data_IF_294423304324
#
_entry.id   IF_294423304324
#
_cell.length_a   1.000
_cell.length_b   1.000
_cell.length_c   1.000
_cell.angle_alpha   90.00
_cell.angle_beta   90.00
_cell.angle_gamma   90.00
#
_symmetry.space_group_name_H-M   'P 1'
#
loop_
_entity.id
_entity.type
_entity.pdbx_description
1 polymer ?
#
# COMPACT_ATOMS: atom_id res chain seq x y z
N UNK A 1 -39.90 -67.96 26.66
CA UNK A 1 -41.51 -67.69 27.61
C UNK A 1 -40.53 -67.18 29.31
N UNK A 2 -41.40 -66.61 29.76
CA UNK A 2 -41.03 -65.37 31.37
C UNK A 2 -40.09 -64.75 31.25
N UNK A 3 -40.35 -63.67 31.48
CA UNK A 3 -39.85 -62.75 32.34
C UNK A 3 -39.45 -62.48 33.48
N UNK A 4 -37.95 -61.87 33.96
CA UNK A 4 -37.81 -60.85 35.01
C UNK A 4 -36.75 -60.26 34.72
N UNK A 5 -36.92 -58.44 34.65
CA UNK A 5 -37.10 -57.29 35.60
C UNK A 5 -35.62 -57.29 36.41
N UNK A 6 -34.96 -55.86 35.99
CA UNK A 6 -34.82 -55.19 37.19
C UNK A 6 -34.23 -53.98 36.25
N UNK A 7 -35.06 -52.55 35.78
CA UNK A 7 -34.73 -51.38 36.90
C UNK A 7 -33.22 -50.87 37.14
N UNK A 8 -32.81 -50.14 36.66
CA UNK A 8 -32.21 -48.87 36.99
C UNK A 8 -32.27 -47.53 36.30
N UNK A 9 -33.17 -46.66 36.66
CA UNK A 9 -33.44 -45.18 36.46
C UNK A 9 -32.20 -44.35 35.89
N UNK A 10 -32.14 -44.06 34.94
CA UNK A 10 -31.24 -43.17 34.44
C UNK A 10 -32.27 -41.67 34.54
N UNK A 11 -31.91 -40.95 35.31
CA UNK A 11 -32.31 -39.40 35.42
C UNK A 11 -31.51 -38.82 34.26
N UNK A 12 -32.04 -37.95 33.54
CA UNK A 12 -30.81 -36.83 33.02
C UNK A 12 -31.98 -35.98 32.30
N UNK A 13 -31.72 -34.67 33.25
CA UNK A 13 -32.58 -33.78 33.16
C UNK A 13 -32.75 -32.90 31.90
N UNK A 14 -34.07 -32.96 31.45
CA UNK A 14 -34.47 -31.79 30.88
C UNK A 14 -33.71 -30.34 31.29
N UNK A 15 -32.90 -29.95 30.38
CA UNK A 15 -31.70 -28.57 30.30
C UNK A 15 -33.12 -27.90 29.10
N UNK A 16 -33.95 -26.88 29.66
CA UNK A 16 -34.79 -26.05 29.01
C UNK A 16 -33.54 -25.00 28.41
N UNK A 17 -33.16 -25.26 26.52
CA UNK A 17 -32.20 -24.12 26.80
C UNK A 17 -33.51 -22.71 26.11
N UNK A 18 -33.47 -21.93 27.18
CA UNK A 18 -33.57 -20.54 26.87
C UNK A 18 -33.09 -20.28 26.06
N UNK A 19 -33.34 -19.59 25.08
CA UNK A 19 -32.45 -18.83 23.96
C UNK A 19 -32.47 -17.67 24.71
N UNK A 20 -31.31 -17.38 25.32
CA UNK A 20 -31.11 -15.87 25.36
C UNK A 20 -30.24 -15.28 24.44
N UNK A 21 -31.50 -14.50 23.26
CA UNK A 21 -30.90 -13.30 22.33
C UNK A 21 -30.14 -12.43 23.15
N UNK A 22 -28.57 -12.86 23.77
CA UNK A 22 -27.46 -12.10 23.74
C UNK A 22 -27.52 -11.16 22.92
N UNK A 23 -28.14 -9.89 22.85
CA UNK A 23 -27.51 -9.08 21.91
C UNK A 23 -25.65 -8.30 22.55
N UNK A 24 -25.52 -9.43 21.36
CA UNK A 24 -24.36 -8.74 20.63
C UNK A 24 -24.09 -7.35 20.54
N UNK A 25 -24.46 -6.59 21.33
CA UNK A 25 -24.17 -4.76 21.56
C UNK A 25 -22.59 -4.80 21.07
N UNK A 26 -22.26 -5.23 19.38
CA UNK A 26 -21.40 -4.45 19.09
C UNK A 26 -20.77 -3.65 19.30
N UNK A 27 -20.19 -3.35 20.39
CA UNK A 27 -19.49 -1.87 20.54
C UNK A 27 -18.83 -1.95 19.31
N UNK A 28 -18.98 -0.59 18.80
CA UNK A 28 -17.76 -0.06 17.89
C UNK A 28 -16.68 0.21 18.71
N UNK A 29 -15.29 -0.33 17.91
CA UNK A 29 -14.54 -0.30 19.15
C UNK A 29 -13.67 1.37 18.75
N UNK A 30 -14.19 2.35 20.29
CA UNK A 30 -13.32 3.19 20.10
C UNK A 30 -12.16 3.55 20.74
N UNK A 31 -11.47 2.17 20.83
CA UNK A 31 -10.37 2.25 21.66
C UNK A 31 -9.42 3.05 20.69
N UNK A 32 -9.66 3.25 19.54
CA UNK A 32 -8.07 3.67 18.56
C UNK A 32 -8.80 5.50 18.27
N UNK A 33 -10.25 5.56 18.57
CA UNK A 33 -10.75 6.92 17.59
C UNK A 33 -10.00 7.36 18.17
N UNK A 34 -9.90 8.23 19.63
CA UNK A 34 -9.16 9.31 20.26
C UNK A 34 -7.78 9.38 20.03
N UNK A 35 -7.28 8.35 19.65
CA UNK A 35 -5.81 8.69 19.23
C UNK A 35 -5.36 8.87 17.97
N UNK A 36 -6.36 8.24 16.73
CA UNK A 36 -6.21 8.62 15.36
C UNK A 36 -6.50 9.95 15.03
N UNK A 37 -5.55 10.31 13.54
CA UNK A 37 -5.74 11.75 13.13
C UNK A 37 -7.74 12.31 13.63
N UNK A 38 -8.71 10.94 13.00
CA UNK A 38 -9.85 11.78 12.69
C UNK A 38 -10.82 12.10 14.34
N UNK A 39 -10.18 11.86 15.04
CA UNK A 39 -10.55 11.32 16.26
C UNK A 39 -9.91 12.51 17.58
N UNK A 40 -8.87 13.55 16.48
CA UNK A 40 -7.72 14.42 17.40
C UNK A 40 -8.62 15.94 17.69
N UNK A 41 -8.87 16.45 19.07
CA UNK A 41 -9.29 17.32 18.97
C UNK A 41 -9.17 18.79 18.77
N UNK A 42 -7.85 19.15 18.48
CA UNK A 42 -7.13 19.96 17.45
C UNK A 42 -7.52 19.57 16.37
N UNK A 43 -6.90 18.65 15.36
CA UNK A 43 -6.49 18.41 14.67
C UNK A 43 -7.46 17.57 13.65
N UNK A 44 -8.21 16.91 14.08
CA UNK A 44 -9.14 15.85 13.13
C UNK A 44 -10.61 16.03 13.01
N UNK A 45 -11.42 15.19 12.96
CA UNK A 45 -12.70 15.35 11.53
C UNK A 45 -13.39 17.10 11.95
N UNK A 46 -13.66 17.53 11.13
CA UNK A 46 -14.72 19.37 11.20
C UNK A 46 -15.17 19.33 10.01
N UNK A 47 -16.25 18.62 9.61
CA UNK A 47 -17.44 18.75 8.92
C UNK A 47 -18.50 19.67 8.95
N UNK A 48 -18.80 19.66 10.41
CA UNK A 48 -19.98 20.85 10.77
C UNK A 48 -19.28 21.81 12.10
N UNK A 49 -19.65 22.83 12.01
CA UNK A 49 -18.77 23.70 13.20
C UNK A 49 -19.94 23.92 14.07
N UNK A 50 -20.62 23.46 14.50
CA UNK A 50 -21.42 23.28 15.66
C UNK A 50 -21.02 22.21 16.63
N UNK A 51 -20.24 21.07 15.99
CA UNK A 51 -19.41 20.13 16.59
C UNK A 51 -17.95 20.43 17.16
N UNK A 52 -17.61 19.82 18.01
CA UNK A 52 -16.13 19.73 18.30
C UNK A 52 -15.55 19.06 17.45
N UNK A 53 -14.26 19.49 16.58
CA UNK A 53 -13.33 18.73 15.94
C UNK A 53 -13.43 17.45 16.78
N UNK A 54 -13.28 16.32 15.77
CA UNK A 54 -13.02 14.64 16.26
C UNK A 54 -14.00 14.67 17.01
N UNK A 55 -15.24 15.14 17.29
CA UNK A 55 -16.41 14.70 17.66
C UNK A 55 -17.18 13.80 16.86
N UNK A 56 -17.52 12.99 17.44
CA UNK A 56 -18.54 11.91 16.69
C UNK A 56 -19.54 12.34 15.89
N UNK A 57 -20.23 13.38 16.11
CA UNK A 57 -21.09 13.86 15.49
C UNK A 57 -20.83 14.77 13.87
N UNK A 58 -19.70 14.84 13.95
CA UNK A 58 -18.55 15.01 12.29
C UNK A 58 -18.93 14.15 11.47
N UNK A 59 -19.15 12.73 11.71
CA UNK A 59 -19.87 11.47 10.97
C UNK A 59 -20.81 10.94 11.23
N UNK A 60 -21.52 11.16 12.17
CA UNK A 60 -22.70 10.45 12.84
C UNK A 60 -23.59 11.59 13.16
N UNK A 61 -25.11 11.54 12.90
CA UNK A 61 -26.20 12.14 13.48
C UNK A 61 -27.07 11.18 14.66
N UNK A 62 -26.95 11.79 16.07
CA UNK A 62 -27.39 11.16 16.89
C UNK A 62 -29.41 11.41 16.66
N UNK A 63 -29.36 10.33 16.96
CA UNK A 63 -31.15 10.28 17.29
C UNK A 63 -31.18 10.29 18.62
N UNK A 64 -32.05 11.16 19.54
CA UNK A 64 -31.87 11.51 20.80
C UNK A 64 -33.21 9.92 21.16
N UNK A 65 -33.95 9.84 20.44
CA UNK A 65 -35.55 9.62 20.69
C UNK A 65 -35.27 7.41 20.73
N UNK A 66 -33.71 7.21 19.89
CA UNK A 66 -33.84 5.59 19.72
C UNK A 66 -32.74 4.84 20.63
N UNK A 67 -33.32 3.99 21.49
CA UNK A 67 -32.46 3.61 22.75
C UNK A 67 -32.24 1.63 22.33
N UNK A 68 -30.72 1.53 21.91
CA UNK A 68 -29.50 2.09 22.38
C UNK A 68 -28.94 3.61 21.10
N UNK A 69 -28.59 4.75 21.68
CA UNK A 69 -29.03 6.05 20.84
C UNK A 69 -27.76 5.09 19.07
N UNK A 70 -28.91 5.10 18.59
CA UNK A 70 -27.83 4.39 17.22
C UNK A 70 -27.50 5.60 16.90
N UNK A 71 -26.42 5.60 16.70
CA UNK A 71 -25.56 6.57 15.67
C UNK A 71 -25.31 5.96 14.03
N UNK A 72 -26.30 6.92 13.63
CA UNK A 72 -26.44 7.16 12.06
C UNK A 72 -25.42 7.53 11.29
N UNK A 73 -25.38 7.17 10.09
CA UNK A 73 -23.93 7.52 9.23
C UNK A 73 -25.30 9.18 8.64
N UNK A 74 -24.29 10.42 8.76
CA UNK A 74 -25.47 11.90 7.61
C UNK A 74 -25.49 11.34 6.60
N UNK A 75 -24.24 10.18 5.86
CA UNK A 75 -24.60 10.24 4.18
C UNK A 75 -24.53 8.06 4.26
N UNK A 76 -24.64 8.13 2.97
CA UNK A 76 -24.16 6.43 2.71
C UNK A 76 -22.79 6.11 3.23
N UNK A 77 -22.41 5.01 3.43
CA UNK A 77 -21.44 4.32 4.24
C UNK A 77 -20.15 4.02 2.56
N UNK A 78 -20.21 4.64 2.12
CA UNK A 78 -19.24 4.98 0.65
C UNK A 78 -18.06 6.06 0.89
N UNK A 79 -17.17 5.96 -0.12
CA UNK A 79 -16.61 7.19 -0.67
C UNK A 79 -16.99 8.57 -0.55
N UNK A 80 -18.29 8.74 -0.89
CA UNK A 80 -18.92 10.02 -0.76
C UNK A 80 -19.13 10.46 0.69
N UNK A 81 -18.61 9.74 1.86
CA UNK A 81 -18.76 9.69 3.13
C UNK A 81 -17.40 11.06 3.31
N UNK A 82 -16.40 10.23 3.12
CA UNK A 82 -14.78 10.70 3.26
C UNK A 82 -14.63 11.99 2.29
N UNK A 83 -15.37 12.13 0.94
CA UNK A 83 -15.06 13.39 0.10
C UNK A 83 -15.79 14.54 0.82
N UNK A 84 -16.93 14.30 1.87
CA UNK A 84 -17.12 15.38 2.23
C UNK A 84 -16.10 16.42 2.98
N UNK A 85 -14.89 15.88 3.94
CA UNK A 85 -14.21 16.34 4.12
C UNK A 85 -13.00 16.63 2.89
N UNK A 86 -12.72 15.82 2.44
CA UNK A 86 -11.86 15.44 1.55
C UNK A 86 -11.89 15.05 0.10
N UNK A 87 -12.57 16.29 0.18
CA UNK A 87 -12.99 16.91 -1.91
C UNK A 87 -11.93 17.60 -2.75
N UNK A 88 -11.04 17.86 -2.17
CA UNK A 88 -9.84 18.81 -2.91
C UNK A 88 -8.49 18.24 -2.56
N UNK A 89 -7.88 18.54 -3.60
CA UNK A 89 -6.58 18.07 -3.69
C UNK A 89 -5.54 19.12 -2.93
N UNK A 90 -4.88 18.14 -1.87
CA UNK A 90 -4.44 19.49 -0.91
C UNK A 90 -3.23 20.05 -1.32
N UNK A 91 -2.80 20.83 -0.85
CA UNK A 91 -1.32 21.47 -1.53
C UNK A 91 -0.02 21.05 -1.51
N UNK A 92 0.71 20.30 -2.14
CA UNK A 92 1.81 19.63 -1.68
C UNK A 92 1.60 18.33 -2.11
N UNK A 93 0.66 17.53 -2.58
CA UNK A 93 0.20 16.09 -2.91
C UNK A 93 0.92 16.29 -4.32
N UNK A 94 1.40 14.95 -4.94
CA UNK A 94 1.75 14.02 -3.79
C UNK A 94 3.17 14.65 -2.72
N UNK A 95 3.19 13.81 -1.92
CA UNK A 95 4.52 13.97 -1.04
C UNK A 95 5.40 13.53 -1.97
N UNK A 96 6.76 14.08 -1.54
CA UNK A 96 7.70 13.86 -2.66
C UNK A 96 8.74 13.30 -1.77
N UNK A 97 10.32 12.72 -2.01
CA UNK A 97 11.42 12.21 -1.74
C UNK A 97 11.45 13.59 -0.29
N UNK A 98 11.76 14.69 -0.60
CA UNK A 98 11.50 15.75 0.61
C UNK A 98 10.75 15.31 1.79
N UNK A 99 9.91 14.75 1.42
CA UNK A 99 8.91 14.63 2.72
C UNK A 99 9.12 13.12 3.52
N UNK A 100 9.76 12.65 3.30
CA UNK A 100 10.38 11.20 3.48
C UNK A 100 10.54 11.38 5.55
N UNK A 101 10.23 10.26 6.08
CA UNK A 101 10.63 10.54 7.49
C UNK A 101 11.73 10.41 8.02
N UNK A 102 12.68 11.20 8.53
CA UNK A 102 13.92 11.00 8.70
C UNK A 102 14.39 9.47 9.63
N UNK A 103 15.80 8.78 9.52
CA UNK A 103 16.22 8.07 9.68
C UNK A 103 16.47 7.72 11.42
N UNK A 104 16.01 9.40 11.75
CA UNK A 104 16.06 9.32 13.82
C UNK A 104 14.32 8.90 14.12
N UNK A 105 13.51 8.90 13.32
CA UNK A 105 12.04 8.96 13.66
C UNK A 105 11.50 7.16 13.89
N UNK A 106 10.14 6.87 14.63
CA UNK A 106 10.17 5.53 14.93
C UNK A 106 9.25 4.97 13.37
N UNK A 107 9.10 5.48 12.25
CA UNK A 107 9.22 5.26 11.47
C UNK A 107 9.89 6.24 10.05
N UNK A 108 11.03 5.59 9.93
CA UNK A 108 11.85 5.65 9.00
C UNK A 108 11.91 5.52 7.76
N UNK A 109 11.97 6.30 6.75
CA UNK A 109 11.20 5.75 5.28
C UNK A 109 9.64 6.26 4.66
N UNK A 110 8.95 6.20 5.89
CA UNK A 110 7.63 6.30 5.32
C UNK A 110 7.20 7.96 5.07
N UNK A 111 6.70 7.73 3.85
CA UNK A 111 6.63 9.35 3.71
C UNK A 111 4.74 9.91 4.52
N UNK A 112 5.82 11.07 6.06
CA UNK A 112 4.47 11.66 5.85
C UNK A 112 5.31 13.30 7.16
N UNK A 113 5.89 13.67 6.28
CA UNK A 113 6.61 14.71 6.83
C UNK A 113 6.49 16.16 5.86
N UNK A 114 7.23 17.00 6.35
CA UNK A 114 7.14 18.18 5.40
C UNK A 114 8.65 18.49 5.55
N UNK A 115 9.41 18.89 4.36
CA UNK A 115 10.73 19.35 3.70
C UNK A 115 10.89 19.77 5.19
N UNK A 116 12.30 19.64 5.78
CA UNK A 116 13.13 19.31 6.97
C UNK A 116 13.03 18.29 7.83
N UNK A 117 11.92 17.50 7.80
CA UNK A 117 11.27 16.25 8.66
C UNK A 117 11.53 16.28 9.97
N UNK A 118 9.90 17.58 10.01
CA UNK A 118 9.47 17.97 11.20
C UNK A 118 8.10 17.71 11.27
N UNK A 119 7.45 16.91 11.86
CA UNK A 119 6.07 16.93 12.45
C UNK A 119 5.18 18.00 12.32
N UNK A 120 5.00 18.80 11.46
CA UNK A 120 4.28 19.83 11.73
C UNK A 120 2.39 19.46 12.08
N UNK A 121 2.26 19.85 13.54
CA UNK A 121 0.95 20.01 14.13
C UNK A 121 -0.24 20.41 13.00
N UNK A 122 -0.83 19.31 12.97
CA UNK A 122 -1.96 20.04 12.00
C UNK A 122 -2.20 19.77 10.85
N UNK A 123 -1.17 19.29 9.72
CA UNK A 123 -0.57 18.51 8.64
C UNK A 123 -0.47 18.02 8.26
N UNK A 124 -0.12 16.86 9.24
CA UNK A 124 0.02 15.39 9.20
C UNK A 124 -0.93 14.56 8.21
N UNK A 125 -0.31 13.69 7.58
CA UNK A 125 -1.36 13.41 6.02
C UNK A 125 -1.55 14.09 5.21
N UNK A 126 -1.72 15.72 4.86
CA UNK A 126 -2.16 16.56 4.36
C UNK A 126 -1.75 16.35 2.42
N UNK A 127 -0.45 16.13 2.72
CA UNK A 127 0.39 15.38 1.42
C UNK A 127 -0.18 14.21 0.61
N UNK A 128 -0.55 13.54 1.98
CA UNK A 128 -0.69 11.98 1.18
C UNK A 128 -1.94 11.61 0.74
N UNK A 129 -3.25 12.38 1.07
CA UNK A 129 -4.40 12.34 1.06
C UNK A 129 -4.41 12.68 -0.35
N UNK A 130 -5.01 12.03 -0.88
CA UNK A 130 -5.35 12.34 -2.75
C UNK A 130 -6.98 13.86 -3.31
N UNK A 131 -7.54 13.35 -2.20
CA UNK A 131 -8.98 14.02 -2.27
C UNK A 131 -9.60 13.01 -3.15
N UNK A 132 -10.97 13.65 -3.01
CA UNK A 132 -11.65 13.28 -4.11
C UNK A 132 -11.01 13.65 -5.76
N UNK A 133 -11.01 14.49 -6.22
CA UNK A 133 -10.56 15.32 -7.02
C UNK A 133 -9.03 14.45 -8.13
N UNK A 134 -8.22 13.92 -6.91
CA UNK A 134 -7.01 13.14 -7.44
C UNK A 134 -7.96 11.46 -7.90
N UNK A 135 -8.48 10.87 -6.61
CA UNK A 135 -8.56 9.39 -6.93
C UNK A 135 -10.00 9.76 -7.15
N UNK A 136 -10.90 10.16 -8.04
CA UNK A 136 -12.01 10.01 -8.57
C UNK A 136 -11.77 10.34 -10.18
N UNK A 137 -11.38 11.05 -10.48
CA UNK A 137 -10.84 12.03 -11.29
C UNK A 137 -10.11 11.66 -12.97
N UNK A 138 -10.52 10.95 -13.82
CA UNK A 138 -9.61 10.31 -14.88
C UNK A 138 -9.88 11.56 -15.96
N UNK A 139 -10.57 12.72 -15.74
CA UNK A 139 -10.04 13.90 -16.63
C UNK A 139 -8.87 14.52 -16.82
N UNK A 140 -8.53 15.04 -17.71
CA UNK A 140 -7.27 15.90 -17.64
C UNK A 140 -7.45 17.78 -17.44
N UNK A 141 -6.54 18.32 -16.90
CA UNK A 141 -6.51 19.10 -16.15
C UNK A 141 -4.81 19.83 -16.84
N UNK A 142 -4.78 20.95 -17.10
CA UNK A 142 -3.81 21.25 -17.80
C UNK A 142 -2.39 21.19 -16.81
N UNK A 143 -2.46 20.28 -15.36
CA UNK A 143 -1.57 20.62 -14.22
C UNK A 143 -1.20 18.70 -13.91
N UNK A 144 -1.74 17.87 -15.07
CA UNK A 144 -1.56 16.95 -14.37
C UNK A 144 -2.47 15.12 -14.51
N UNK A 145 -2.50 14.16 -14.10
CA UNK A 145 -3.49 13.08 -14.51
C UNK A 145 -3.68 11.92 -13.55
N UNK A 146 -4.01 12.25 -12.78
CA UNK A 146 -4.14 11.46 -11.84
C UNK A 146 -5.21 9.99 -11.69
N UNK A 147 -4.28 8.70 -11.74
CA UNK A 147 -5.55 7.73 -11.66
C UNK A 147 -4.85 6.25 -10.91
N UNK A 148 -5.93 5.82 -10.66
CA UNK A 148 -5.99 4.76 -9.19
C UNK A 148 -6.67 3.54 -10.19
N UNK A 149 -6.47 2.25 -10.26
CA UNK A 149 -7.10 1.47 -10.75
C UNK A 149 -7.45 0.96 -9.37
N UNK A 150 -7.32 1.12 -8.28
CA UNK A 150 -8.14 0.87 -6.76
C UNK A 150 -9.43 1.72 -6.89
N UNK A 151 -9.48 2.60 -7.94
CA UNK A 151 -10.88 3.50 -7.76
C UNK A 151 -11.86 3.01 -9.20
N UNK A 152 -11.21 2.36 -10.02
CA UNK A 152 -11.58 1.97 -11.60
C UNK A 152 -12.03 0.55 -11.60
N UNK A 153 -11.64 -0.01 -10.90
CA UNK A 153 -11.69 -1.85 -11.31
C UNK A 153 -12.83 -2.15 -10.74
N UNK A 154 -13.56 -2.74 -11.46
CA UNK A 154 -14.68 -3.77 -11.18
C UNK A 154 -14.47 -5.17 -9.91
N UNK A 155 -13.35 -5.39 -10.28
CA UNK A 155 -12.88 -6.31 -9.40
C UNK A 155 -11.72 -5.91 -7.96
N UNK A 156 -11.95 -5.20 -7.98
CA UNK A 156 -11.03 -4.39 -6.40
C UNK A 156 -12.42 -4.93 -5.38
N UNK A 157 -12.11 -5.74 -4.17
CA UNK A 157 -12.51 -6.58 -3.27
C UNK A 157 -13.45 -4.91 -2.64
N UNK A 158 -14.53 -5.07 -2.65
CA UNK A 158 -15.46 -4.05 -1.72
C UNK A 158 -15.91 -4.59 -0.29
N UNK A 159 -15.16 -3.69 0.62
CA UNK A 159 -15.46 -4.12 2.17
C UNK A 159 -16.83 -4.23 2.51
N UNK A 160 -18.19 -3.23 1.40
CA UNK A 160 -19.31 -3.39 1.76
C UNK A 160 -20.42 -4.19 1.08
N UNK A 161 -21.35 -4.78 1.61
CA UNK A 161 -22.54 -5.44 0.05
C UNK A 161 -23.24 -4.23 -0.51
N UNK A 162 -23.40 -2.81 -0.32
CA UNK A 162 -23.74 -1.85 -1.01
C UNK A 162 -22.84 -1.54 -2.33
N UNK A 163 -21.82 -1.96 -2.16
CA UNK A 163 -20.33 -1.97 -3.38
C UNK A 163 -20.05 -0.80 -4.21
N UNK A 164 -19.25 -0.20 -3.04
CA UNK A 164 -18.32 0.98 -3.04
C UNK A 164 -17.03 0.75 -2.06
N UNK A 165 -16.63 -0.03 -2.05
CA UNK A 165 -15.05 -0.05 -1.76
C UNK A 165 -14.29 0.76 -2.58
N UNK A 166 -13.98 1.85 -2.10
CA UNK A 166 -12.33 2.72 -2.50
C UNK A 166 -11.43 3.31 -1.56
N UNK A 167 -12.03 3.71 -0.28
CA UNK A 167 -11.41 4.36 0.61
C UNK A 167 -11.49 3.40 1.55
N UNK A 168 -12.44 2.67 1.96
CA UNK A 168 -12.59 2.07 3.31
C UNK A 168 -11.76 0.80 3.50
N UNK A 169 -11.52 0.00 2.06
CA UNK A 169 -11.20 -1.64 2.02
C UNK A 169 -9.49 -1.14 2.12
N UNK A 170 -9.12 0.03 2.64
CA UNK A 170 -7.51 0.46 2.91
C UNK A 170 -7.28 0.90 4.51
N UNK A 171 -8.57 2.09 4.61
CA UNK A 171 -8.62 3.00 5.83
C UNK A 171 -9.90 2.68 6.62
N UNK A 172 -10.01 3.22 7.78
CA UNK A 172 -10.78 2.82 9.12
C UNK A 172 -10.92 3.93 10.02
N UNK A 173 -12.32 4.40 9.46
CA UNK A 173 -12.20 5.93 10.00
C UNK A 173 -12.64 6.34 11.16
N UNK A 174 -12.43 4.54 12.13
CA UNK A 174 -12.33 4.79 13.68
C UNK A 174 -10.85 4.56 14.12
N UNK A 175 -10.20 4.75 13.34
CA UNK A 175 -8.73 4.28 13.60
C UNK A 175 -8.30 3.01 13.60
N UNK A 176 -7.00 2.86 13.76
CA UNK A 176 -6.43 1.31 13.70
C UNK A 176 -5.20 1.43 14.54
N UNK A 177 -4.33 0.53 14.92
CA UNK A 177 -3.21 0.32 15.48
C UNK A 177 -2.36 1.11 15.21
N UNK A 178 -2.48 1.38 13.64
CA UNK A 178 -1.74 2.46 12.32
C UNK A 178 -2.12 3.71 12.88
N UNK A 179 -1.36 4.44 13.88
CA UNK A 179 -1.92 5.56 14.41
C UNK A 179 -1.78 6.94 13.18
N UNK A 180 -1.22 6.38 11.85
CA UNK A 180 -0.97 8.02 10.86
C UNK A 180 -2.15 7.73 9.77
N UNK A 181 -1.95 6.83 9.36
CA UNK A 181 -3.27 6.94 8.17
C UNK A 181 -4.45 5.83 8.31
N UNK A 182 -5.01 6.00 9.39
CA UNK A 182 -5.70 4.75 9.64
C UNK A 182 -6.23 3.69 9.04
N UNK A 183 -4.76 3.06 8.60
CA UNK A 183 -4.97 1.56 7.67
C UNK A 183 -5.64 0.66 8.60
N UNK A 184 -6.55 -0.32 7.98
CA UNK A 184 -7.31 -0.97 8.12
C UNK A 184 -6.63 -2.56 8.66
N UNK A 185 -5.20 -2.69 8.46
CA UNK A 185 -4.29 -3.71 8.79
C UNK A 185 -2.57 -2.88 8.16
N UNK A 186 -1.71 -3.89 8.72
CA UNK A 186 -0.32 -3.11 8.51
C UNK A 186 0.12 -2.92 7.59
N UNK A 187 0.96 -1.50 7.39
CA UNK A 187 1.58 -0.99 6.56
C UNK A 187 2.87 -0.45 6.83
N UNK A 188 4.09 -0.95 7.40
CA UNK A 188 5.17 -0.33 7.93
C UNK A 188 6.15 -0.02 6.88
N UNK A 189 7.13 0.25 7.49
CA UNK A 189 8.73 0.34 6.77
C UNK A 189 9.26 -0.61 6.45
N UNK A 190 10.40 -0.91 5.61
CA UNK A 190 11.18 -1.78 5.21
C UNK A 190 11.78 -2.39 6.58
N UNK A 191 12.04 -1.77 7.97
CA UNK A 191 12.33 -2.63 8.98
C UNK A 191 11.91 -4.04 8.77
N UNK A 192 12.38 -5.33 8.94
CA UNK A 192 12.34 -6.60 9.61
C UNK A 192 10.99 -7.45 8.40
N UNK A 193 11.20 -6.97 7.08
CA UNK A 193 11.06 -7.31 5.65
C UNK A 193 11.32 -8.37 5.12
N UNK A 194 12.71 -9.14 6.05
CA UNK A 194 13.14 -10.25 5.58
C UNK A 194 13.00 -11.21 6.17
N UNK A 195 11.79 -11.62 6.31
CA UNK A 195 11.52 -12.84 7.40
C UNK A 195 11.28 -13.92 6.64
N UNK A 196 11.26 -15.49 7.13
CA UNK A 196 11.36 -16.37 6.73
C UNK A 196 9.23 -16.82 6.72
N UNK A 197 8.90 -16.39 4.56
CA UNK A 197 8.02 -16.27 4.47
C UNK A 197 7.29 -14.72 3.88
N UNK A 198 6.04 -14.57 3.83
CA UNK A 198 5.09 -12.90 3.31
C UNK A 198 5.60 -12.56 4.26
N UNK A 199 6.27 -11.10 4.31
CA UNK A 199 6.71 -10.04 5.36
C UNK A 199 5.00 -9.37 5.49
N UNK A 200 5.37 -8.90 7.13
CA UNK A 200 3.42 -8.78 7.72
C UNK A 200 3.67 -7.27 7.09
N UNK A 201 4.82 -7.06 7.38
CA UNK A 201 4.64 -5.32 6.80
C UNK A 201 4.05 -4.52 5.63
N UNK A 202 3.35 -5.99 5.13
CA UNK A 202 2.96 -5.45 3.45
C UNK A 202 1.58 -5.86 3.63
N UNK A 203 0.74 -6.18 4.79
CA UNK A 203 0.08 -7.09 4.63
C UNK A 203 -1.40 -5.97 4.26
N UNK A 204 -1.34 -4.92 4.04
CA UNK A 204 -2.52 -3.89 3.78
C UNK A 204 -2.81 -4.50 2.16
N UNK A 205 -1.56 -4.55 1.15
CA UNK A 205 -1.84 -4.88 -0.20
C UNK A 205 -1.80 -6.03 -0.10
N UNK A 206 -1.23 -7.20 0.41
CA UNK A 206 -1.14 -8.31 0.07
C UNK A 206 -2.50 -9.45 0.80
N UNK A 207 -3.59 -8.35 1.62
CA UNK A 207 -4.79 -9.06 1.66
C UNK A 207 -5.39 -9.67 -0.32
N UNK A 208 -5.45 -8.39 -0.99
CA UNK A 208 -5.84 -8.06 -2.15
C UNK A 208 -4.90 -8.99 -3.67
N UNK A 209 -3.32 -8.44 -3.15
CA UNK A 209 -2.29 -9.15 -4.00
C UNK A 209 -2.04 -10.47 -3.48
N UNK A 210 -2.57 -11.10 -3.45
CA UNK A 210 -2.18 -12.29 -3.03
C UNK A 210 -2.73 -13.87 -3.87
N UNK A 211 -2.08 -15.02 -4.09
CA UNK A 211 -2.78 -16.15 -3.85
C UNK A 211 -4.03 -16.27 -3.73
N UNK A 212 -4.83 -15.67 -2.66
CA UNK A 212 -6.24 -15.16 -2.28
C UNK A 212 -7.08 -13.98 -2.29
N UNK A 213 -6.44 -13.68 -3.07
CA UNK A 213 -6.67 -12.39 -3.58
C UNK A 213 -8.21 -12.20 -4.69
N UNK A 214 -8.70 -11.54 -4.87
CA UNK A 214 -10.11 -11.52 -5.87
C UNK A 214 -10.24 -12.35 -7.51
N UNK A 215 -11.05 -13.45 -7.10
CA UNK A 215 -10.78 -14.20 -8.65
C UNK A 215 -10.80 -13.61 -9.77
N UNK A 216 -11.26 -12.17 -9.86
CA UNK A 216 -11.68 -11.64 -11.30
C UNK A 216 -10.22 -10.82 -11.22
N UNK A 217 -9.32 -10.48 -10.93
CA UNK A 217 -8.28 -9.75 -10.87
C UNK A 217 -7.35 -10.40 -11.54
N UNK A 218 -6.41 -9.67 -12.33
CA UNK A 218 -5.66 -10.42 -13.32
C UNK A 218 -4.42 -10.77 -12.50
N UNK A 219 -4.37 -12.32 -12.98
CA UNK A 219 -3.44 -13.12 -12.51
C UNK A 219 -2.01 -12.26 -11.97
N UNK A 220 -0.99 -11.43 -13.02
CA UNK A 220 -0.07 -11.01 -12.74
C UNK A 220 -0.21 -9.66 -11.58
N UNK A 221 -1.47 -9.34 -11.69
CA UNK A 221 -1.41 -8.00 -10.53
C UNK A 221 -1.99 -8.79 -9.11
N UNK A 222 -2.66 -9.97 -9.15
CA UNK A 222 -2.79 -10.94 -7.81
C UNK A 222 -1.42 -11.42 -7.27
N UNK A 223 -1.13 -11.92 -7.75
CA UNK A 223 0.40 -12.76 -7.18
C UNK A 223 1.49 -11.67 -6.93
N UNK A 224 1.44 -10.84 -6.47
CA UNK A 224 2.35 -10.06 -6.15
C UNK A 224 3.00 -10.34 -4.83
N UNK A 225 2.12 -11.03 -3.66
CA UNK A 225 2.56 -11.41 -2.50
C UNK A 225 3.70 -12.59 -2.67
N UNK A 226 3.38 -13.24 -3.60
CA UNK A 226 4.04 -14.54 -3.50
C UNK A 226 5.61 -13.79 -4.44
N UNK A 227 6.08 -12.99 -4.73
CA UNK A 227 7.51 -12.45 -5.50
C UNK A 227 8.18 -11.74 -3.89
N UNK A 228 7.08 -11.97 -2.76
CA UNK A 228 7.73 -11.05 -1.96
C UNK A 228 7.94 -12.74 -0.44
N UNK A 229 7.17 -13.67 -1.00
CA UNK A 229 7.02 -14.58 -0.03
C UNK A 229 8.74 -15.41 0.01
N UNK A 230 9.10 -16.28 0.39
CA UNK A 230 10.74 -17.16 0.60
C UNK A 230 10.60 -18.27 0.60
N UNK A 231 9.04 -19.18 1.01
CA UNK A 231 8.34 -20.14 0.64
C UNK A 231 8.46 -20.27 -0.53
N UNK A 232 8.43 -19.43 -1.44
CA UNK A 232 7.83 -19.61 -3.00
C UNK A 232 9.02 -19.23 -3.80
N UNK A 233 9.95 -18.05 -3.51
CA UNK A 233 10.97 -17.25 -4.21
C UNK A 233 12.12 -17.25 -2.84
N UNK A 234 12.74 -17.72 -2.82
CA UNK A 234 13.90 -18.59 -1.46
C UNK A 234 15.22 -17.92 -2.01
N UNK A 235 15.16 -17.17 -2.82
CA UNK A 235 16.72 -16.73 -3.82
C UNK A 235 16.48 -14.98 -2.89
N UNK A 236 17.79 -14.60 -3.45
CA UNK A 236 18.26 -13.27 -2.76
C UNK A 236 17.38 -11.73 -3.50
N UNK A 237 16.89 -12.20 -4.64
CA UNK A 237 16.02 -11.70 -6.03
C UNK A 237 14.65 -11.34 -5.29
N UNK A 238 14.16 -12.31 -4.39
CA UNK A 238 12.34 -11.90 -3.98
C UNK A 238 12.40 -10.68 -3.48
N UNK A 239 11.22 -9.83 -3.73
CA UNK A 239 10.55 -8.74 -3.27
C UNK A 239 11.14 -7.33 -3.43
N UNK A 240 12.54 -7.27 -4.85
CA UNK A 240 13.97 -6.58 -4.73
C UNK A 240 14.15 -5.91 -3.37
N UNK A 241 14.97 -6.83 -3.06
CA UNK A 241 15.91 -6.43 -1.48
C UNK A 241 17.13 -6.22 -1.80
N UNK A 242 17.14 -5.49 -0.32
CA UNK A 242 18.59 -4.92 -0.26
C UNK A 242 19.58 -5.91 0.05
N UNK A 243 20.44 -5.78 -0.63
CA UNK A 243 22.41 -7.11 -0.25
C UNK A 243 22.48 -6.97 0.54
N UNK A 244 22.92 -5.81 1.15
CA UNK A 244 23.53 -4.70 2.40
C UNK A 244 23.01 -4.50 3.55
N UNK A 245 23.40 -4.19 4.40
CA UNK A 245 23.10 -3.59 5.72
C UNK A 245 23.34 -1.95 5.53
N UNK A 246 22.83 -0.81 5.69
CA UNK A 246 22.55 0.62 5.79
C UNK A 246 21.92 1.14 6.69
N UNK A 247 22.64 1.73 7.53
CA UNK A 247 21.86 2.02 9.17
C UNK A 247 20.82 1.07 9.70
N UNK A 248 19.33 1.99 9.29
CA UNK A 248 18.06 0.97 9.58
C UNK A 248 17.42 -0.07 8.48
N UNK A 249 18.17 0.14 7.51
CA UNK A 249 17.87 -0.68 6.71
C UNK A 249 19.00 -2.13 6.78
N UNK A 250 18.63 -3.52 6.43
CA UNK A 250 19.57 -4.66 6.75
C UNK A 250 19.35 -5.09 5.71
N UNK A 251 20.19 -5.74 5.30
CA UNK A 251 20.46 -6.97 4.41
C UNK A 251 19.17 -8.39 4.57
N UNK A 252 18.71 -8.06 3.15
CA UNK A 252 17.57 -9.24 2.96
C UNK A 252 16.15 -8.43 3.14
N UNK A 253 16.26 -7.31 3.58
CA UNK A 253 14.77 -6.20 3.56
C UNK A 253 14.24 -5.80 2.38
N UNK A 254 13.13 -6.12 1.92
CA UNK A 254 12.25 -5.74 0.99
C UNK A 254 12.07 -4.36 0.63
N UNK A 255 11.82 -4.01 -0.46
CA UNK A 255 11.46 -2.31 -0.42
C UNK A 255 10.01 -2.41 -0.37
N UNK A 256 9.45 -1.51 0.40
CA UNK A 256 8.02 -0.93 0.63
C UNK A 256 7.46 -0.87 -0.91
N UNK A 257 5.95 -1.13 -0.95
CA UNK A 257 5.00 -0.86 -2.11
C UNK A 257 5.12 0.88 -2.68
N UNK A 258 5.13 1.79 -1.37
CA UNK A 258 5.00 3.22 -1.51
C UNK A 258 6.53 3.44 -2.25
N UNK A 259 7.22 3.02 -2.28
CA UNK A 259 8.62 3.34 -3.29
C UNK A 259 8.43 2.99 -4.47
N UNK A 260 7.56 2.40 -4.97
CA UNK A 260 7.18 2.04 -6.30
C UNK A 260 6.16 2.36 -6.64
N UNK A 261 5.03 2.62 -5.82
CA UNK A 261 3.44 2.87 -6.09
C UNK A 261 2.87 3.25 -5.34
N UNK A 262 2.30 4.79 -5.79
CA UNK A 262 1.25 5.40 -5.41
C UNK A 262 -0.42 4.90 -5.65
N UNK A 263 -0.62 3.97 -4.25
CA UNK A 263 -1.86 3.91 -4.27
C UNK A 263 -3.24 4.02 -4.83
N UNK A 264 -2.83 5.76 -4.46
CA UNK A 264 -3.84 7.15 -4.51
C UNK A 264 -4.25 7.07 -5.87
N UNK A 265 -3.40 6.88 -6.71
CA UNK A 265 -2.97 7.22 -8.33
C UNK A 265 -1.69 7.94 -8.27
N UNK A 266 -1.12 8.32 -9.52
CA UNK A 266 0.15 8.72 -10.36
C UNK A 266 0.01 9.44 -11.36
N UNK A 267 0.43 10.38 -11.49
CA UNK A 267 0.80 11.35 -12.99
C UNK A 267 1.29 10.61 -13.89
N UNK A 268 0.32 10.03 -14.83
CA UNK A 268 0.92 9.81 -16.70
C UNK A 268 1.57 10.65 -17.47
N UNK A 269 2.32 10.14 -18.02
CA UNK A 269 3.43 11.09 -19.25
C UNK A 269 2.74 12.33 -19.66
N UNK A 270 1.31 11.88 -20.37
CA UNK A 270 1.48 12.36 -21.93
C UNK A 270 -0.06 13.12 -21.60
N UNK A 271 -0.55 13.30 -20.31
CA UNK A 271 -2.05 13.98 -20.07
C UNK A 271 -3.19 13.32 -21.15
N UNK A 272 -2.87 12.01 -21.92
CA UNK A 272 -4.06 11.10 -22.35
C UNK A 272 -4.13 9.46 -21.59
N UNK A 273 -3.21 9.35 -21.33
CA UNK A 273 -2.84 7.57 -21.20
C UNK A 273 -2.62 7.90 -19.62
N UNK A 274 -3.52 7.71 -18.83
CA UNK A 274 -3.21 7.48 -16.99
C UNK A 274 -2.11 6.55 -16.80
N UNK A 275 -1.04 6.74 -16.00
CA UNK A 275 -1.12 5.58 -15.50
C UNK A 275 -1.69 4.17 -14.64
N UNK A 276 -1.29 3.53 -15.61
CA UNK A 276 -2.18 1.73 -14.82
C UNK A 276 -1.33 1.58 -14.01
N UNK A 277 -0.32 1.44 -14.01
CA UNK A 277 0.35 0.82 -13.05
C UNK A 277 0.92 1.71 -11.43
N UNK A 278 0.19 2.31 -11.17
CA UNK A 278 0.53 3.27 -10.04
C UNK A 278 1.77 3.71 -9.53
N UNK A 279 2.78 3.73 -10.52
CA UNK A 279 3.82 3.77 -10.82
C UNK A 279 4.14 5.80 -9.54
N UNK A 280 4.71 5.43 -8.85
CA UNK A 280 4.56 6.31 -8.36
C UNK A 280 5.39 7.82 -8.46
N UNK A 281 5.23 8.96 -8.20
CA UNK A 281 4.91 9.71 -8.74
C UNK A 281 5.56 11.27 -7.53
N UNK A 282 5.87 10.51 -6.64
CA UNK A 282 6.51 10.56 -5.06
C UNK A 282 7.97 10.93 -5.36
N UNK A 283 8.95 10.34 -6.28
CA UNK A 283 10.60 10.36 -6.58
C UNK A 283 10.60 11.33 -7.53
N UNK A 284 11.86 11.88 -7.35
CA UNK A 284 12.63 12.75 -8.09
C UNK A 284 12.49 12.28 -9.24
N UNK A 285 11.88 13.01 -10.71
CA UNK A 285 12.14 12.38 -11.93
C UNK A 285 11.10 11.63 -12.47
N UNK A 286 10.03 11.08 -11.83
CA UNK A 286 9.17 10.28 -11.70
C UNK A 286 8.02 10.39 -12.23
N UNK A 287 7.66 11.71 -11.84
CA UNK A 287 6.41 12.71 -12.60
C UNK A 287 6.14 12.48 -13.91
N UNK A 288 4.66 11.67 -14.11
CA UNK A 288 4.51 11.06 -15.94
C UNK A 288 5.12 10.22 -15.85
N UNK A 289 5.44 9.15 -15.47
CA UNK A 289 6.06 7.90 -15.89
C UNK A 289 4.97 6.97 -16.23
N UNK A 290 5.02 6.68 -16.77
CA UNK A 290 4.01 5.80 -17.98
C UNK A 290 4.41 4.03 -17.87
N UNK A 291 3.81 3.31 -18.95
CA UNK A 291 4.32 1.99 -19.01
C UNK A 291 6.02 1.84 -19.36
N UNK A 292 6.44 1.39 -18.25
CA UNK A 292 7.94 0.65 -18.08
C UNK A 292 7.79 -0.45 -18.60
N UNK A 293 7.04 -1.04 -19.09
CA UNK A 293 7.02 -2.17 -19.89
C UNK A 293 7.21 -2.46 -21.20
N UNK A 294 6.80 -1.16 -21.79
CA UNK A 294 6.87 -1.09 -23.56
C UNK A 294 7.70 0.18 -24.06
N UNK A 295 8.10 0.65 -22.89
CA UNK A 295 9.46 2.25 -22.92
C UNK A 295 10.37 2.23 -22.48
N UNK A 296 11.94 1.91 -23.33
CA UNK A 296 12.88 1.97 -23.14
C UNK A 296 13.10 3.19 -21.86
N UNK A 297 12.76 4.15 -22.08
CA UNK A 297 13.28 5.24 -21.91
C UNK A 297 12.29 5.55 -20.28
N UNK A 298 10.95 5.37 -20.34
CA UNK A 298 10.23 5.08 -19.15
C UNK A 298 10.76 4.05 -18.11
N UNK A 299 11.54 2.87 -18.58
CA UNK A 299 12.32 1.81 -17.56
C UNK A 299 13.50 2.80 -17.45
N UNK A 300 14.15 3.09 -17.60
CA UNK A 300 15.42 3.88 -17.44
C UNK A 300 15.27 4.73 -16.24
N UNK A 301 14.14 6.00 -16.53
CA UNK A 301 13.95 6.74 -15.99
C UNK A 301 13.17 6.18 -14.15
N UNK A 302 12.85 4.63 -14.30
CA UNK A 302 12.30 4.45 -13.40
C UNK A 302 13.43 3.35 -12.82
N UNK A 303 13.45 2.61 -13.41
CA UNK A 303 15.20 2.32 -12.47
C UNK A 303 16.15 2.98 -12.01
N UNK A 304 16.85 4.06 -12.64
CA UNK A 304 17.72 4.89 -12.79
C UNK A 304 17.25 6.00 -11.08
N UNK A 305 15.70 6.51 -11.18
CA UNK A 305 15.42 7.07 -9.84
C UNK A 305 15.42 6.28 -8.49
N UNK A 306 16.61 4.95 -8.48
CA UNK A 306 16.85 4.26 -6.93
C UNK A 306 18.48 3.52 -7.65
N UNK A 307 18.84 3.32 -9.03
CA UNK A 307 20.33 2.17 -9.39
C UNK A 307 20.98 3.97 -9.67
N UNK A 308 21.98 3.70 -9.27
CA UNK A 308 23.53 4.43 -9.49
C UNK A 308 23.52 3.99 -11.21
N UNK A 309 23.84 4.83 -11.98
CA UNK A 309 24.32 4.55 -13.29
C UNK A 309 25.84 3.81 -12.87
N UNK A 310 26.55 3.30 -13.89
CA UNK A 310 28.29 3.20 -13.98
C UNK A 310 29.08 4.12 -14.30
N UNK A 311 28.25 5.39 -15.19
CA UNK A 311 28.86 6.51 -15.39
C UNK A 311 28.67 7.48 -14.36
N UNK A 312 27.38 7.46 -13.29
CA UNK A 312 27.38 7.93 -12.09
C UNK A 312 26.55 9.46 -12.57
N UNK A 313 25.88 9.47 -13.87
CA UNK A 313 25.04 10.37 -14.17
C UNK A 313 23.56 10.41 -13.46
N UNK A 314 23.20 9.39 -13.17
CA UNK A 314 22.12 9.20 -12.76
C UNK A 314 21.99 8.63 -11.10
N UNK A 315 20.84 8.10 -9.96
CA UNK A 315 20.49 7.45 -9.29
C UNK A 315 19.89 8.47 -8.09
N UNK A 316 19.24 7.61 -7.38
CA UNK A 316 18.46 8.34 -6.64
C UNK A 316 18.74 7.51 -4.86
N UNK A 317 18.01 8.20 -4.34
CA UNK A 317 18.08 7.43 -2.95
C UNK A 317 17.16 7.20 -2.39
N UNK A 318 17.11 5.65 -1.70
CA UNK A 318 16.18 5.01 -1.27
C UNK A 318 15.87 4.75 0.35
N UNK A 319 15.08 4.35 0.39
CA UNK A 319 15.14 4.78 2.22
C UNK A 319 16.39 5.29 2.67
N UNK A 320 16.51 6.66 2.49
CA UNK A 320 17.73 7.25 2.45
C UNK A 320 19.13 6.62 2.28
N UNK A 321 18.67 5.61 1.38
CA UNK A 321 20.31 5.08 1.18
C UNK A 321 20.89 5.31 -0.36
N UNK A 322 21.82 5.69 -0.59
CA UNK A 322 22.48 5.60 -1.65
C UNK A 322 23.25 4.31 -2.75
N UNK A 323 22.60 3.86 -2.91
CA UNK A 323 22.57 2.90 -3.77
C UNK A 323 24.10 2.79 -4.78
N UNK A 324 25.20 1.66 -4.58
CA UNK A 324 26.38 1.29 -5.11
C UNK A 324 26.27 1.67 -6.69
N UNK A 325 26.79 2.12 -7.39
CA UNK A 325 26.85 2.44 -9.20
C UNK A 325 26.53 0.84 -9.61
N UNK A 326 25.98 0.70 -10.81
CA UNK A 326 25.94 -0.35 -11.31
C UNK A 326 27.16 -0.71 -12.12
N UNK A 327 27.55 -2.16 -12.42
CA UNK A 327 28.49 -2.94 -13.18
C UNK A 327 28.84 -2.05 -14.22
N UNK A 328 29.94 -1.50 -14.39
CA UNK A 328 30.72 -0.84 -15.39
C UNK A 328 31.01 -2.01 -16.66
N UNK A 329 30.95 -2.69 -16.33
CA UNK A 329 31.43 -4.18 -17.58
C UNK A 329 30.52 -4.34 -18.48
N UNK A 330 28.80 -3.92 -18.27
CA UNK A 330 27.66 -3.71 -19.01
C UNK A 330 27.50 -2.25 -19.32
N UNK A 331 28.24 -2.27 -20.88
CA UNK A 331 27.97 -0.69 -21.71
C UNK A 331 26.50 0.15 -21.21
N UNK A 332 25.74 -0.62 -21.06
CA UNK A 332 24.01 -0.34 -20.95
C UNK A 332 23.34 0.11 -20.08
N UNK A 333 24.18 -0.23 -18.94
CA UNK A 333 24.28 0.13 -17.26
C UNK A 333 24.62 2.03 -17.75
N UNK A 334 25.24 2.33 -18.83
CA UNK A 334 25.34 3.84 -18.52
C UNK A 334 24.15 4.29 -18.96
N UNK A 335 24.05 5.76 -18.63
CA UNK A 335 23.03 6.60 -17.94
C UNK A 335 22.57 7.13 -19.45
N UNK A 336 23.35 7.40 -20.24
CA UNK A 336 22.26 7.80 -21.60
C UNK A 336 22.07 6.45 -22.68
N UNK A 337 22.49 5.50 -22.62
CA UNK A 337 22.48 4.07 -23.47
C UNK A 337 21.02 4.19 -23.32
N UNK A 338 20.40 3.07 -24.26
CA UNK A 338 18.89 3.58 -25.16
C UNK A 338 18.67 1.94 -24.78
N UNK A 339 19.11 1.01 -24.38
CA UNK A 339 18.44 -0.56 -24.24
C UNK A 339 17.57 -0.60 -23.07
N UNK A 340 16.68 -1.37 -23.59
CA UNK A 340 15.60 -1.82 -22.36
C UNK A 340 16.22 -2.66 -21.03
N UNK A 341 16.10 -1.98 -20.17
CA UNK A 341 16.89 -2.85 -18.46
C UNK A 341 16.38 -4.51 -18.60
N UNK A 342 14.37 -4.65 -19.41
CA UNK A 342 13.93 -5.67 -19.19
C UNK A 342 14.50 -6.92 -20.32
N UNK A 343 15.30 -6.34 -21.18
CA UNK A 343 16.08 -7.54 -22.36
C UNK A 343 16.99 -8.13 -21.43
N UNK A 344 17.73 -7.78 -20.51
CA UNK A 344 18.46 -8.81 -19.35
C UNK A 344 17.92 -8.78 -18.10
N UNK A 345 17.03 -8.36 -17.45
CA UNK A 345 16.87 -8.32 -16.27
C UNK A 345 15.32 -9.48 -15.89
N UNK A 346 14.51 -9.52 -17.47
CA UNK A 346 13.44 -10.34 -17.42
C UNK A 346 11.94 -9.49 -17.12
N UNK A 347 11.09 -9.81 -17.79
CA UNK A 347 9.61 -8.96 -18.15
C UNK A 347 8.65 -10.43 -18.53
N UNK A 348 8.87 -11.02 -17.42
CA UNK A 348 7.87 -12.66 -17.55
C UNK A 348 7.11 -12.14 -16.14
N UNK A 349 6.01 -12.06 -16.32
CA UNK A 349 4.66 -12.07 -15.35
C UNK A 349 3.97 -12.75 -15.20
N UNK A 350 4.49 -14.53 -16.61
CA UNK A 350 3.36 -15.62 -16.50
C UNK A 350 3.12 -16.37 -15.06
N UNK A 351 3.87 -16.16 -14.08
CA UNK A 351 3.92 -16.78 -12.62
C UNK A 351 4.36 -16.09 -12.29
N UNK A 352 4.09 -16.62 -10.37
CA UNK A 352 4.63 -16.13 -8.47
C UNK A 352 5.87 -16.58 -9.08
N UNK A 353 6.71 -17.34 -10.00
CA UNK A 353 8.24 -17.32 -9.71
C UNK A 353 8.90 -16.81 -10.96
N UNK A 354 7.85 -16.25 -11.83
CA UNK A 354 8.99 -15.81 -13.36
C UNK A 354 9.50 -14.35 -12.61
N UNK A 355 10.72 -14.07 -13.67
CA UNK A 355 11.60 -12.72 -13.59
C UNK A 355 10.82 -11.13 -13.83
N UNK A 356 10.91 -10.63 -13.12
CA UNK A 356 9.86 -9.07 -13.49
C UNK A 356 10.87 -7.94 -12.30
N UNK A 357 9.98 -7.53 -12.35
CA UNK A 357 10.79 -5.74 -11.43
C UNK A 357 10.53 -6.43 -9.86
N UNK A 358 9.24 -7.41 -9.32
CA UNK A 358 9.38 -7.90 -8.16
C UNK A 358 10.40 -8.95 -7.61
N UNK A 359 10.64 -9.59 -8.52
CA UNK A 359 11.76 -10.68 -8.72
C UNK A 359 12.85 -10.41 -9.94
N UNK A 360 13.47 -9.74 -10.13
CA UNK A 360 15.07 -8.93 -10.65
C UNK A 360 15.19 -10.41 -11.13
N UNK A 361 15.90 -10.62 -12.68
CA UNK A 361 17.16 -11.85 -13.11
C UNK A 361 18.40 -10.62 -12.30
N UNK A 362 19.27 -11.76 -12.28
CA UNK A 362 20.60 -11.60 -12.02
C UNK A 362 21.46 -10.78 -13.09
N UNK A 363 20.56 -10.39 -14.22
CA UNK A 363 21.34 -9.84 -15.35
C UNK A 363 21.63 -11.50 -16.20
N UNK A 364 21.18 -11.46 -17.23
CA UNK A 364 21.42 -12.60 -17.55
C UNK A 364 22.95 -12.17 -19.37
N UNK A 365 22.78 -11.60 -19.45
CA UNK A 365 23.73 -10.49 -20.31
C UNK A 365 25.04 -11.41 -19.89
N UNK A 366 25.20 -12.19 -19.95
CA UNK A 366 26.59 -12.84 -20.16
C UNK A 366 26.61 -11.99 -21.99
N UNK A 367 28.12 -11.11 -21.81
CA UNK A 367 28.58 -11.33 -22.70
C UNK A 367 29.75 -12.18 -22.88
N UNK A 368 29.91 -13.02 -24.36
CA UNK A 368 30.39 -14.46 -24.17
C UNK A 368 31.55 -14.62 -23.58
N UNK A 369 31.00 -15.63 -22.53
CA UNK A 369 31.91 -16.61 -21.73
C UNK A 369 33.10 -17.34 -22.41
N UNK A 370 34.08 -16.48 -22.64
CA UNK A 370 35.68 -17.08 -22.61
C UNK A 370 36.28 -17.46 -21.47
N UNK A 371 35.91 -19.27 -21.56
CA UNK A 371 36.14 -19.79 -20.22
C UNK A 371 38.30 -20.22 -20.66
N UNK A 372 39.12 -18.95 -20.23
CA UNK A 372 40.35 -19.46 -20.33
C UNK A 372 40.71 -20.13 -18.87
N UNK A 373 40.41 -21.39 -18.78
CA UNK A 373 41.05 -22.11 -17.69
C UNK A 373 42.74 -21.90 -17.83
N UNK A 374 43.46 -21.24 -16.94
CA UNK A 374 44.69 -21.54 -16.78
C UNK A 374 45.43 -23.07 -16.41
N UNK A 375 46.40 -23.18 -18.10
CA UNK A 375 47.39 -24.36 -17.98
C UNK A 375 48.02 -24.04 -16.67
#
# INVERSE_FOLDING_TARGET
MKIISSNKKLWFSFLLFTAGAGSLLVWAQTDYYDISPHGNPETGALRDNHFARGDCNQCHVSHKDIAPAALVLFTENNNNLCYHCHSQRPNGYPAQESDRMPLTSAHPGYFEYNADGVKITGVENRKRWPGQLVYENPRVSATGHFFSPHRSDLDMPRKDNNGVGMCLNCHNPHGTKNAFDMLDTTYLNIQGAFVSGRPENYMLCFKCHSADGPAGMNPENRWIADYYDKSVNNDGESGHQFKTTFGYVKAGDKLPCYDCHNPHGSAGNDGVRPNTFMLSDQRPGWSGLDSIKTSAAQARRFCFGCHKSSDGQAGGVVEGVTLKSLPNEVPEHAFNDTAHCYDCHGRDYSSSTSRNVHHPATGEAKGPIIYELPR
#
